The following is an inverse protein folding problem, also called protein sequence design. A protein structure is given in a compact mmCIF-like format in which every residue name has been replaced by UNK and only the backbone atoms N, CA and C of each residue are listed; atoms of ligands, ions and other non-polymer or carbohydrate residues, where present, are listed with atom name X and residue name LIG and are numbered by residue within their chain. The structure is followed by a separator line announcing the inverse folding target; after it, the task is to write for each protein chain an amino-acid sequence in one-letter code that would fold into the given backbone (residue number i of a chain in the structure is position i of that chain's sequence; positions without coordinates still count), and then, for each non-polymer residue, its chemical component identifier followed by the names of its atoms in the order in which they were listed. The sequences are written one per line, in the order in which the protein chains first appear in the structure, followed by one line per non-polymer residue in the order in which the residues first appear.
data_IF_088167167385
#
_entry.id   IF_088167167385
#
_cell.length_a   1.000
_cell.length_b   1.000
_cell.length_c   1.000
_cell.angle_alpha   90.00
_cell.angle_beta   90.00
_cell.angle_gamma   90.00
#
_symmetry.space_group_name_H-M   'P 1'
#
loop_
_entity.id
_entity.type
_entity.pdbx_description
1 polymer ?
#
# COMPACT_ATOMS: atom_id res chain seq x y z
N UNK A 1 -33.07 -29.22 3.69
CA UNK A 1 -32.82 -27.76 4.41
C UNK A 1 -31.76 -27.61 4.97
N UNK A 2 -30.53 -28.72 5.64
CA UNK A 2 -29.71 -28.73 6.39
C UNK A 2 -27.99 -28.26 5.17
N UNK A 3 -28.65 -28.74 3.88
CA UNK A 3 -27.27 -28.97 3.12
C UNK A 3 -27.08 -27.34 2.75
N UNK A 4 -28.28 -26.50 2.68
CA UNK A 4 -28.42 -25.36 2.18
C UNK A 4 -27.72 -24.29 2.94
N UNK A 5 -28.31 -24.27 4.42
CA UNK A 5 -27.90 -23.54 5.52
C UNK A 5 -26.15 -23.67 5.49
N UNK A 6 -25.76 -24.96 6.05
CA UNK A 6 -24.21 -25.03 6.17
C UNK A 6 -23.25 -24.17 4.52
N UNK A 7 -23.95 -24.87 3.18
CA UNK A 7 -23.25 -24.31 2.12
C UNK A 7 -23.02 -22.71 1.87
N UNK A 8 -24.22 -22.13 2.63
CA UNK A 8 -23.94 -20.71 2.69
C UNK A 8 -23.19 -20.31 3.70
N UNK A 9 -23.20 -20.74 4.52
CA UNK A 9 -22.02 -20.42 5.97
C UNK A 9 -21.14 -20.57 5.13
N UNK A 10 -20.50 -21.23 4.94
CA UNK A 10 -19.14 -22.14 3.50
C UNK A 10 -19.01 -21.01 2.67
N UNK A 11 -19.70 -20.57 2.45
CA UNK A 11 -19.59 -19.04 1.10
C UNK A 11 -19.41 -17.98 1.77
N UNK A 12 -20.01 -17.95 2.88
CA UNK A 12 -19.75 -16.46 3.62
C UNK A 12 -18.26 -16.24 3.92
N UNK A 13 -18.36 -17.49 4.85
CA UNK A 13 -16.50 -17.28 5.50
C UNK A 13 -15.72 -17.47 4.30
N UNK A 14 -15.91 -17.95 2.96
CA UNK A 14 -14.60 -17.91 1.85
C UNK A 14 -14.85 -16.64 1.42
N UNK A 15 -15.98 -15.97 1.38
CA UNK A 15 -15.87 -14.74 0.75
C UNK A 15 -14.77 -13.54 2.13
N UNK A 16 -15.00 -13.87 3.27
CA UNK A 16 -14.32 -13.22 4.68
C UNK A 16 -13.22 -13.11 4.37
N UNK A 17 -12.52 -14.58 3.86
CA UNK A 17 -11.29 -15.21 4.13
C UNK A 17 -10.49 -14.56 2.89
N UNK A 18 -11.05 -14.03 1.76
CA UNK A 18 -10.46 -13.93 0.66
C UNK A 18 -10.47 -12.42 0.90
N UNK A 19 -12.03 -11.58 1.65
CA UNK A 19 -10.80 -10.10 2.03
C UNK A 19 -10.26 -9.68 3.18
N UNK A 20 -9.84 -10.78 4.11
CA UNK A 20 -9.06 -10.70 4.83
C UNK A 20 -7.49 -10.83 4.10
N UNK A 21 -7.69 -11.52 3.52
CA UNK A 21 -6.41 -11.66 2.86
C UNK A 21 -6.23 -10.27 1.82
N UNK A 22 -7.25 -9.55 1.24
CA UNK A 22 -6.80 -8.49 0.66
C UNK A 22 -6.43 -7.42 1.15
N UNK A 23 -7.13 -7.18 2.83
CA UNK A 23 -7.33 -6.14 3.25
C UNK A 23 -5.16 -6.51 4.33
N UNK A 24 -4.50 -8.02 4.33
CA UNK A 24 -3.50 -8.40 4.30
C UNK A 24 -2.69 -7.56 3.70
N UNK A 25 -2.65 -7.72 2.17
CA UNK A 25 -1.97 -6.84 0.93
C UNK A 25 -1.81 -5.52 1.20
N UNK A 26 -3.47 -5.14 1.38
CA UNK A 26 -3.11 -3.62 1.16
C UNK A 26 -2.33 -3.11 2.71
N UNK A 27 -2.43 -3.80 3.58
CA UNK A 27 -2.08 -3.61 5.03
C UNK A 27 -0.36 -3.43 5.15
N UNK A 28 0.45 -4.57 4.67
CA UNK A 28 1.67 -5.00 3.80
C UNK A 28 2.20 -3.76 3.47
N UNK A 29 1.43 -3.68 2.43
CA UNK A 29 1.74 -2.75 1.10
C UNK A 29 1.70 -1.47 1.77
N UNK A 30 0.75 -0.72 2.54
CA UNK A 30 0.69 0.28 2.85
C UNK A 30 1.24 1.05 4.18
N UNK A 31 2.32 0.08 4.66
CA UNK A 31 3.05 0.28 5.99
C UNK A 31 4.41 -0.41 5.80
N UNK A 32 4.88 -1.19 4.51
CA UNK A 32 6.15 -1.83 4.47
C UNK A 32 6.68 -2.12 3.16
N UNK A 33 5.66 -1.50 2.35
CA UNK A 33 6.47 -1.03 0.78
C UNK A 33 6.04 0.29 0.03
N UNK A 34 6.94 1.02 0.35
CA UNK A 34 7.24 2.54 -0.15
C UNK A 34 6.60 2.80 -1.21
N UNK A 35 7.57 1.88 -1.95
CA UNK A 35 6.79 1.80 -3.44
C UNK A 35 5.38 1.18 -3.91
N UNK A 36 4.07 0.72 -2.79
CA UNK A 36 2.97 0.15 -3.25
C UNK A 36 2.36 1.48 -3.74
N UNK A 37 1.60 1.54 -4.96
CA UNK A 37 0.48 2.26 -4.65
C UNK A 37 -0.66 2.18 -3.87
N UNK A 38 -1.49 3.22 -4.17
CA UNK A 38 -2.43 3.07 -3.24
C UNK A 38 -3.37 2.29 -4.05
N UNK A 39 -4.02 1.77 -2.54
CA UNK A 39 -5.07 0.10 -3.24
C UNK A 39 -6.45 0.84 -3.63
N UNK A 40 -6.32 0.10 -4.35
CA UNK A 40 -7.88 0.50 -5.31
C UNK A 40 -8.94 0.84 -4.38
N UNK A 41 -9.11 0.76 -3.06
CA UNK A 41 -10.21 1.60 -2.03
C UNK A 41 -9.57 2.52 -1.41
N UNK A 42 -8.70 3.46 -1.94
CA UNK A 42 -8.05 4.71 -1.32
C UNK A 42 -8.51 5.67 -2.61
N UNK A 43 -9.60 5.84 -2.27
CA UNK A 43 -10.50 6.98 -2.86
C UNK A 43 -10.23 8.16 -2.94
N UNK A 44 -10.58 8.63 -2.02
CA UNK A 44 -10.38 10.24 -1.56
C UNK A 44 -10.03 10.41 -0.40
N UNK A 45 -10.14 11.11 0.20
CA UNK A 45 -9.44 11.57 1.79
C UNK A 45 -10.75 10.54 3.20
N UNK A 46 -11.48 10.40 2.57
CA UNK A 46 -12.58 10.09 3.51
C UNK A 46 -12.52 8.56 3.25
N UNK A 47 -12.39 8.05 2.06
CA UNK A 47 -12.14 6.75 1.30
C UNK A 47 -10.88 6.67 1.31
N UNK A 48 -10.31 5.78 2.50
CA UNK A 48 -9.21 5.55 2.03
C UNK A 48 -8.36 4.36 3.27
N UNK A 49 -8.59 3.17 2.65
CA UNK A 49 -8.04 1.69 2.68
C UNK A 49 -6.50 1.67 3.85
N UNK A 50 -5.63 2.39 2.81
CA UNK A 50 -4.41 2.33 3.07
C UNK A 50 -4.31 3.65 4.39
N UNK A 51 -4.84 4.55 4.46
CA UNK A 51 -4.60 5.46 5.46
C UNK A 51 -5.20 4.75 6.84
N UNK A 52 -6.67 3.84 6.71
CA UNK A 52 -6.73 3.65 8.14
C UNK A 52 -5.94 2.19 8.25
N UNK A 53 -5.17 1.66 7.34
CA UNK A 53 -4.13 0.68 7.65
C UNK A 53 -3.28 0.80 8.27
N UNK A 54 -2.48 2.41 7.94
CA UNK A 54 -1.54 3.13 8.54
C UNK A 54 -1.33 3.43 10.11
N UNK A 55 -2.62 3.15 10.43
CA UNK A 55 -2.81 3.64 11.73
C UNK A 55 -2.63 3.02 13.25
N UNK A 56 -2.51 2.78 14.16
CA UNK A 56 -2.03 1.99 15.00
C UNK A 56 -3.77 0.99 15.82
N UNK A 57 -4.15 1.81 15.04
CA UNK A 57 -5.66 0.64 15.09
C UNK A 57 -5.75 -0.50 14.40
N UNK A 58 -4.98 -0.70 12.99
CA UNK A 58 -4.88 -1.93 12.44
C UNK A 58 -4.35 -3.02 13.15
N UNK A 59 -3.96 -3.13 14.39
CA UNK A 59 -3.24 -3.74 14.69
C UNK A 59 -3.80 -4.25 16.34
N UNK A 60 -3.86 -5.27 16.50
CA UNK A 60 -4.02 -5.56 17.89
C UNK A 60 -2.76 -6.55 18.78
N UNK A 61 -2.28 -6.23 19.72
CA UNK A 61 -1.61 -6.95 20.21
C UNK A 61 -0.12 -7.15 19.31
N UNK A 62 0.39 -6.13 18.05
CA UNK A 62 1.33 -5.96 17.74
C UNK A 62 1.08 -6.97 16.38
N UNK A 63 0.02 -7.70 16.38
CA UNK A 63 -0.62 -8.74 15.12
C UNK A 63 -1.32 -7.80 14.58
N UNK A 64 -1.64 -7.93 12.48
CA UNK A 64 -2.37 -7.12 11.89
C UNK A 64 -3.89 -7.55 12.37
N UNK A 65 -5.13 -6.56 12.30
CA UNK A 65 -5.89 -7.25 11.81
C UNK A 65 -6.09 -8.22 10.98
N UNK A 66 -6.19 -7.92 10.06
CA UNK A 66 -6.22 -8.93 9.05
C UNK A 66 -5.55 -10.09 9.08
N UNK A 67 -4.88 -10.55 9.89
CA UNK A 67 -4.73 -11.42 9.96
C UNK A 67 -5.21 -12.30 10.99
N UNK A 68 -5.93 -11.56 12.57
CA UNK A 68 -7.44 -11.86 12.87
C UNK A 68 -8.12 -12.30 12.10
N UNK A 69 -8.51 -11.78 11.10
CA UNK A 69 -9.75 -11.82 9.87
C UNK A 69 -9.36 -13.46 9.52
N UNK A 70 -7.99 -13.66 8.73
CA UNK A 70 -7.58 -14.56 8.53
C UNK A 70 -7.55 -16.53 9.06
N UNK A 71 -7.80 -15.59 10.64
CA UNK A 71 -7.90 -16.93 11.87
C UNK A 71 -9.09 -17.39 12.04
N UNK A 72 -9.83 -16.07 12.08
CA UNK A 72 -11.25 -16.27 12.58
C UNK A 72 -11.87 -16.90 11.37
N UNK A 73 -12.21 -16.94 10.03
CA UNK A 73 -12.62 -17.70 9.09
C UNK A 73 -12.11 -18.79 8.50
N UNK A 74 -10.75 -19.09 8.89
CA UNK A 74 -9.87 -20.55 8.85
C UNK A 74 -10.69 -21.22 10.10
N UNK A 75 -10.77 -20.75 11.13
CA UNK A 75 -10.91 -21.58 12.48
C UNK A 75 -12.54 -21.81 12.09
N UNK A 76 -13.48 -20.73 11.48
CA UNK A 76 -14.73 -21.16 11.51
C UNK A 76 -15.24 -22.29 10.05
N UNK A 77 -14.28 -22.43 9.27
CA UNK A 77 -14.02 -23.03 8.27
C UNK A 77 -13.61 -24.30 8.85
N UNK A 78 -12.66 -24.67 9.78
CA UNK A 78 -12.45 -26.04 10.46
C UNK A 78 -13.39 -26.21 11.20
N UNK A 79 -14.13 -25.48 12.25
CA UNK A 79 -15.28 -26.15 13.03
C UNK A 79 -16.30 -26.41 12.34
N UNK A 80 -16.87 -26.60 10.93
CA UNK A 80 -17.59 -26.81 10.65
C UNK A 80 -17.02 -27.97 9.61
N UNK A 81 -15.80 -28.47 9.69
CA UNK A 81 -15.67 -29.42 8.72
C UNK A 81 -14.99 -30.86 9.53
N UNK A 82 -15.19 -30.29 11.29
CA UNK A 82 -14.97 -31.26 12.94
C UNK A 82 -16.02 -32.18 12.27
N UNK A 83 -17.12 -32.66 12.35
CA UNK A 83 -17.97 -33.63 12.48
C UNK A 83 -17.15 -34.30 11.11
N UNK A 84 -16.97 -34.18 9.86
CA UNK A 84 -16.40 -35.06 8.55
C UNK A 84 -14.43 -35.27 9.06
N UNK A 85 -13.45 -34.78 9.71
CA UNK A 85 -12.39 -34.75 10.06
C UNK A 85 -12.17 -35.44 11.08
N UNK A 86 -13.38 -35.28 12.17
CA UNK A 86 -13.04 -36.52 13.43
C UNK A 86 -13.34 -37.69 12.96
N UNK A 87 -13.33 -38.12 11.84
CA UNK A 87 -13.44 -39.68 11.33
C UNK A 87 -11.90 -40.50 10.91
N UNK A 88 -11.26 -39.00 11.00
CA UNK A 88 -10.06 -39.64 11.08
C UNK A 88 -9.27 -39.66 12.27
N UNK A 89 -9.02 -41.10 12.97
CA UNK A 89 -8.19 -41.27 14.30
C UNK A 89 -7.43 -40.07 14.62
N UNK A 90 -6.54 -39.55 14.07
CA UNK A 90 -5.79 -38.72 14.58
C UNK A 90 -5.86 -37.21 15.15
N UNK A 91 -7.64 -36.81 14.36
CA UNK A 91 -8.60 -35.67 14.64
C UNK A 91 -10.08 -36.47 15.31
N UNK A 92 -9.78 -37.10 15.85
CA UNK A 92 -10.50 -37.75 16.78
C UNK A 92 -10.92 -36.47 17.98
N UNK A 93 -10.23 -36.18 18.47
CA UNK A 93 -10.31 -35.06 19.41
C UNK A 93 -11.38 -33.80 18.87
N UNK A 94 -11.80 -33.46 17.59
CA UNK A 94 -12.49 -32.46 17.39
C UNK A 94 -14.20 -33.18 17.30
N UNK A 95 -14.19 -34.15 17.77
CA UNK A 95 -15.51 -34.88 18.28
C UNK A 95 -16.30 -34.11 19.71
N UNK A 96 -15.29 -33.12 19.80
CA UNK A 96 -15.39 -31.96 21.29
C UNK A 96 -16.74 -31.13 20.61
N UNK A 97 -16.51 -30.59 19.81
CA UNK A 97 -17.45 -29.50 18.94
C UNK A 97 -18.33 -30.23 18.66
N UNK A 98 -19.63 -30.26 19.57
CA UNK A 98 -21.28 -31.61 18.93
C UNK A 98 -21.95 -30.57 17.95
N UNK A 99 -21.21 -29.54 18.24
CA UNK A 99 -22.68 -28.19 17.85
C UNK A 99 -21.55 -26.90 16.96
N UNK A 100 -21.40 -27.67 16.05
CA UNK A 100 -20.09 -26.75 14.96
C UNK A 100 -20.48 -25.42 14.86
N UNK A 101 -22.16 -25.19 14.00
CA UNK A 101 -23.03 -24.23 13.92
C UNK A 101 -23.68 -23.03 14.80
N UNK A 102 -23.21 -23.63 16.08
CA UNK A 102 -23.23 -23.00 17.49
C UNK A 102 -22.62 -22.26 17.27
N UNK A 103 -21.26 -22.83 17.39
CA UNK A 103 -19.98 -22.12 17.89
C UNK A 103 -19.78 -21.59 16.85
N UNK A 104 -19.86 -21.31 15.79
CA UNK A 104 -19.30 -20.50 14.62
C UNK A 104 -20.54 -19.31 14.86
N UNK A 105 -22.16 -19.56 15.05
CA UNK A 105 -22.76 -18.11 15.36
C UNK A 105 -22.12 -17.17 16.71
N UNK A 106 -21.92 -18.33 17.49
CA UNK A 106 -21.43 -17.43 18.39
C UNK A 106 -20.28 -16.68 18.46
N UNK A 107 -19.32 -17.63 17.77
CA UNK A 107 -17.79 -16.77 17.34
C UNK A 107 -18.03 -15.32 16.22
N UNK A 108 -19.00 -15.62 15.26
CA UNK A 108 -19.35 -14.38 14.47
C UNK A 108 -20.37 -13.66 15.05
N UNK A 109 -21.20 -13.62 16.04
CA UNK A 109 -22.00 -12.84 16.86
C UNK A 109 -20.62 -11.84 17.50
N UNK A 110 -19.57 -12.22 18.19
CA UNK A 110 -18.44 -11.49 19.01
C UNK A 110 -17.15 -11.18 17.85
N UNK A 111 -17.64 -11.60 16.77
CA UNK A 111 -16.57 -10.79 15.60
C UNK A 111 -17.75 -9.56 15.28
N UNK A 112 -18.63 -9.92 14.93
CA UNK A 112 -19.67 -8.50 14.70
C UNK A 112 -19.68 -7.57 15.62
N UNK A 113 -19.55 -7.85 17.18
CA UNK A 113 -19.48 -7.11 17.81
C UNK A 113 -18.17 -5.72 18.41
N UNK A 114 -17.40 -7.01 17.76
CA UNK A 114 -15.90 -6.22 17.78
C UNK A 114 -15.48 -5.46 16.17
N UNK A 115 -16.21 -5.64 15.19
CA UNK A 115 -16.20 -5.00 14.05
C UNK A 115 -16.79 -3.60 14.07
N UNK A 116 -18.08 -3.75 14.80
CA UNK A 116 -19.01 -2.24 15.60
C UNK A 116 -17.99 -1.34 16.22
N UNK A 117 -17.45 -1.77 17.34
CA UNK A 117 -16.10 -1.07 17.95
C UNK A 117 -15.42 -0.30 16.76
N UNK A 118 -14.74 -0.91 15.76
CA UNK A 118 -13.63 -0.79 14.81
C UNK A 118 -14.56 0.24 13.67
N UNK A 119 -15.72 -0.15 14.02
CA UNK A 119 -16.59 1.07 12.85
C UNK A 119 -16.15 2.72 13.74
N UNK A 120 -16.83 2.42 14.92
CA UNK A 120 -16.52 3.55 15.46
C UNK A 120 -15.65 4.29 15.59
N UNK A 121 -14.58 3.42 15.52
CA UNK A 121 -13.24 4.04 15.68
C UNK A 121 -13.12 4.70 14.47
N UNK A 122 -13.00 4.31 13.61
CA UNK A 122 -12.56 4.22 11.87
C UNK A 122 -13.33 5.63 11.56
N UNK A 123 -14.82 5.67 12.12
CA UNK A 123 -15.52 6.91 11.76
C UNK A 123 -14.93 8.30 12.29
N UNK A 124 -15.41 7.72 13.96
CA UNK A 124 -15.04 9.27 14.98
C UNK A 124 -13.55 9.37 15.41
N UNK A 125 -12.62 8.09 15.57
CA UNK A 125 -11.28 9.10 15.90
C UNK A 125 -10.14 8.90 14.17
N UNK A 126 -10.16 7.82 13.79
CA UNK A 126 -9.46 7.99 12.49
C UNK A 126 -9.90 9.17 11.24
N UNK A 127 -11.29 9.29 11.46
CA UNK A 127 -12.17 9.89 10.45
C UNK A 127 -12.03 9.63 9.02
N UNK A 128 -11.47 8.59 9.01
CA UNK A 128 -11.33 7.47 7.64
C UNK A 128 -12.13 5.91 7.49
N UNK A 129 -12.44 5.76 6.16
CA UNK A 129 -13.53 4.90 6.09
C UNK A 129 -13.09 3.95 5.25
N UNK A 130 -12.55 2.94 6.08
CA UNK A 130 -12.02 1.55 4.59
C UNK A 130 -12.90 0.78 4.26
N UNK A 131 -13.35 0.84 3.23
CA UNK A 131 -14.79 -0.33 2.13
C UNK A 131 -14.42 -1.93 2.33
N UNK A 132 -13.83 -2.12 2.43
CA UNK A 132 -13.41 -3.59 2.56
C UNK A 132 -13.43 -3.91 4.15
N UNK A 133 -13.00 -3.14 4.85
CA UNK A 133 -13.17 -4.02 6.44
C UNK A 133 -14.89 -3.75 6.64
N UNK A 134 -15.66 -2.15 6.26
CA UNK A 134 -17.10 -2.83 6.30
C UNK A 134 -17.50 -3.58 5.45
N UNK A 135 -17.28 -4.32 4.25
CA UNK A 135 -17.72 -5.53 3.62
C UNK A 135 -17.13 -6.69 4.63
N UNK A 136 -16.01 -6.78 5.35
CA UNK A 136 -16.17 -8.01 6.56
C UNK A 136 -17.10 -8.23 7.58
N UNK A 137 -17.33 -6.86 8.13
CA UNK A 137 -18.29 -6.28 8.75
C UNK A 137 -19.84 -6.90 8.97
N UNK A 138 -20.07 -6.61 7.25
CA UNK A 138 -21.18 -7.38 6.34
C UNK A 138 -21.34 -8.91 6.62
N UNK A 139 -20.50 -9.28 6.33
CA UNK A 139 -20.17 -10.97 6.32
C UNK A 139 -20.38 -11.32 7.32
N UNK A 140 -19.51 -10.72 8.83
CA UNK A 140 -19.40 -11.31 9.84
C UNK A 140 -20.97 -11.37 10.06
N UNK A 141 -22.12 -10.12 10.53
CA UNK A 141 -23.12 -9.90 10.70
C UNK A 141 -24.42 -11.23 9.86
N UNK A 142 -24.04 -11.76 8.51
CA UNK A 142 -24.44 -12.59 7.70
C UNK A 142 -24.28 -13.60 8.04
N UNK A 143 -23.20 -14.47 8.12
CA UNK A 143 -23.04 -15.65 8.89
C UNK A 143 -23.62 -15.72 10.67
N UNK A 144 -23.41 -14.66 11.02
CA UNK A 144 -24.37 -14.96 12.42
C UNK A 144 -25.71 -15.23 12.20
N UNK A 145 -26.55 -14.28 11.19
CA UNK A 145 -27.61 -14.25 11.25
C UNK A 145 -27.92 -15.99 10.38
N UNK A 146 -27.48 -16.02 9.22
CA UNK A 146 -27.59 -17.56 8.74
C UNK A 146 -27.37 -18.42 9.81
N UNK A 147 -26.53 -18.79 10.75
CA UNK A 147 -25.68 -19.79 11.69
C UNK A 147 -26.87 -19.55 12.50
N UNK A 148 -27.31 -18.40 13.09
CA UNK A 148 -28.96 -18.71 14.12
C UNK A 148 -29.72 -19.52 13.95
N UNK A 149 -30.29 -20.31 15.05
CA UNK A 149 -31.55 -21.31 14.95
C UNK A 149 -32.78 -20.47 15.62
N UNK A 150 -33.26 -20.35 14.89
CA UNK A 150 -34.70 -19.54 15.16
C UNK A 150 -35.23 -19.61 16.16
N UNK A 151 -35.33 -21.55 16.54
CA UNK A 151 -36.49 -21.73 17.45
C UNK A 151 -36.05 -21.28 18.31
N UNK A 152 -34.89 -20.95 18.98
CA UNK A 152 -34.05 -21.23 20.46
C UNK A 152 -34.07 -19.53 20.87
N UNK A 153 -34.28 -18.68 21.73
CA UNK A 153 -33.34 -17.82 22.55
C UNK A 153 -32.11 -17.70 22.12
N UNK A 154 -31.59 -16.62 21.00
CA UNK A 154 -30.23 -16.41 20.91
C UNK A 154 -29.35 -16.77 22.64
N UNK A 155 -29.36 -16.17 23.22
CA UNK A 155 -28.71 -16.53 24.47
C UNK A 155 -28.54 -17.87 24.93
N UNK A 156 -29.52 -18.92 24.74
CA UNK A 156 -29.58 -20.34 24.28
C UNK A 156 -28.53 -20.80 24.07
N UNK A 157 -28.16 -20.76 22.64
CA UNK A 157 -26.59 -21.28 21.73
C UNK A 157 -25.58 -20.78 22.26
N UNK A 158 -25.99 -19.61 22.99
CA UNK A 158 -24.57 -19.00 23.83
C UNK A 158 -23.87 -19.92 25.06
N UNK A 159 -24.81 -19.63 25.91
CA UNK A 159 -25.13 -20.65 26.92
C UNK A 159 -24.43 -22.69 26.54
N UNK A 160 -25.34 -23.15 25.84
CA UNK A 160 -25.49 -24.63 25.19
C UNK A 160 -24.13 -24.92 24.97
N UNK A 161 -23.19 -23.45 23.89
CA UNK A 161 -21.86 -23.48 23.28
C UNK A 161 -20.91 -23.74 24.20
N UNK A 162 -21.24 -22.57 25.26
CA UNK A 162 -20.10 -22.35 26.24
C UNK A 162 -20.01 -23.54 27.40
N UNK A 163 -21.32 -24.00 27.55
CA UNK A 163 -21.72 -25.20 28.47
C UNK A 163 -20.89 -26.81 27.89
N UNK A 164 -21.11 -26.64 26.95
CA UNK A 164 -19.98 -28.12 25.98
C UNK A 164 -18.81 -27.90 25.72
N UNK A 165 -18.27 -26.30 25.60
CA UNK A 165 -16.82 -26.40 25.45
C UNK A 165 -16.47 -26.27 27.14
N UNK A 166 -16.85 -25.59 28.18
CA UNK A 166 -16.43 -25.77 29.33
C UNK A 166 -16.79 -27.73 29.83
N UNK A 167 -17.45 -28.09 29.41
CA UNK A 167 -16.95 -30.01 29.47
C UNK A 167 -16.02 -30.32 28.89
N UNK A 168 -15.63 -30.15 27.41
CA UNK A 168 -15.07 -30.34 26.68
C UNK A 168 -13.46 -30.07 27.32
N UNK A 169 -13.22 -28.96 28.08
CA UNK A 169 -11.43 -28.66 28.83
C UNK A 169 -11.31 -28.96 30.37
N UNK A 170 -12.36 -29.36 30.23
CA UNK A 170 -12.90 -30.44 31.48
C UNK A 170 -11.71 -31.47 31.71
N UNK A 171 -11.72 -32.28 30.49
CA UNK A 171 -10.77 -33.56 30.27
C UNK A 171 -9.32 -33.04 29.85
N UNK A 172 -8.71 -33.39 31.03
CA UNK A 172 -6.65 -32.84 30.73
C UNK A 172 -6.33 -33.28 29.30
N UNK A 173 -6.71 -34.33 28.63
CA UNK A 173 -5.90 -34.74 27.32
C UNK A 173 -6.52 -33.55 26.14
N UNK A 174 -7.91 -33.13 26.39
CA UNK A 174 -8.44 -32.49 25.45
C UNK A 174 -8.25 -30.72 26.01
N UNK A 175 -7.96 -30.10 26.91
CA UNK A 175 -7.27 -29.12 27.32
C UNK A 175 -5.75 -29.01 26.79
N UNK A 176 -4.87 -30.07 27.03
CA UNK A 176 -3.46 -29.54 26.66
C UNK A 176 -3.53 -30.19 24.93
N UNK A 177 -4.41 -30.86 24.55
CA UNK A 177 -4.73 -30.35 22.96
C UNK A 177 -5.18 -29.04 22.45
N UNK A 178 -5.87 -28.11 23.36
CA UNK A 178 -6.70 -26.83 22.84
C UNK A 178 -5.27 -25.87 23.30
N UNK A 179 -4.49 -26.13 24.06
CA UNK A 179 -3.35 -24.96 24.60
C UNK A 179 -2.30 -25.28 23.47
N UNK A 180 -1.99 -26.87 23.19
CA UNK A 180 -1.06 -26.35 21.99
C UNK A 180 -1.25 -25.68 20.61
N UNK A 181 -2.81 -26.03 20.43
CA UNK A 181 -3.27 -25.71 19.41
C UNK A 181 -3.12 -24.00 19.31
N UNK A 182 -3.71 -23.67 20.68
CA UNK A 182 -3.53 -22.14 20.89
C UNK A 182 -2.14 -21.35 20.67
N UNK A 183 -1.14 -22.10 21.34
CA UNK A 183 0.32 -21.75 21.45
C UNK A 183 0.31 -21.61 19.96
N UNK A 184 0.68 -22.75 19.20
CA UNK A 184 1.04 -23.10 17.72
C UNK A 184 0.40 -21.71 16.52
N UNK A 185 -0.55 -21.50 17.01
CA UNK A 185 -1.54 -20.59 16.24
C UNK A 185 -0.56 -19.39 16.62
N UNK A 186 -0.66 -19.19 17.60
CA UNK A 186 -0.02 -17.78 18.09
C UNK A 186 1.38 -17.52 17.23
N UNK A 187 2.37 -18.69 17.59
CA UNK A 187 3.39 -18.70 16.85
C UNK A 187 3.77 -18.43 15.79
N UNK A 188 2.55 -19.27 14.64
CA UNK A 188 2.45 -18.48 13.38
C UNK A 188 1.80 -17.18 13.58
N UNK A 189 1.22 -16.81 13.84
CA UNK A 189 -0.06 -15.66 13.91
C UNK A 189 2.10 -14.56 13.63
N UNK A 190 2.38 -14.87 14.82
CA UNK A 190 3.36 -13.93 15.55
C UNK A 190 4.98 -14.24 14.23
N UNK A 191 5.11 -15.12 13.80
CA UNK A 191 6.18 -15.64 12.78
C UNK A 191 5.89 -15.16 11.38
N UNK A 192 4.81 -15.06 11.08
CA UNK A 192 3.93 -14.11 10.17
C UNK A 192 3.20 -13.16 10.22
N UNK A 193 3.67 -12.31 11.20
CA UNK A 193 3.78 -10.62 11.18
C UNK A 193 5.34 -10.12 11.36
N UNK A 194 5.99 -10.90 11.72
CA UNK A 194 7.14 -10.88 11.78
C UNK A 194 8.20 -10.75 10.95
N UNK A 195 7.97 -11.92 9.99
CA UNK A 195 8.46 -12.11 8.55
C UNK A 195 8.14 -11.39 7.44
N UNK A 196 7.15 -10.38 7.63
CA UNK A 196 6.89 -9.08 6.76
C UNK A 196 7.52 -8.17 7.62
N UNK A 197 8.07 -7.73 8.70
CA UNK A 197 8.72 -6.77 9.51
C UNK A 197 10.06 -7.25 9.45
N UNK A 198 10.38 -7.67 9.63
CA UNK A 198 11.97 -8.62 8.98
C UNK A 198 12.40 -8.39 7.24
N UNK A 199 11.55 -8.77 6.30
CA UNK A 199 11.39 -8.26 5.14
C UNK A 199 12.32 -7.30 5.06
N UNK A 200 13.27 -6.85 4.21
CA UNK A 200 14.42 -6.06 3.65
C UNK A 200 13.23 -4.76 3.16
N UNK A 201 13.37 -3.56 3.75
CA UNK A 201 12.81 -2.41 3.53
C UNK A 201 13.63 -2.06 2.51
N UNK A 202 12.68 -1.59 1.32
CA UNK A 202 13.77 -0.48 0.42
C UNK A 202 13.90 0.94 1.35
N UNK A 203 14.82 1.41 2.12
CA UNK A 203 14.60 2.37 2.87
C UNK A 203 14.57 3.81 1.33
N UNK A 204 14.37 5.18 1.57
CA UNK A 204 14.48 5.80 0.41
C UNK A 204 16.18 6.19 0.47
N UNK A 205 16.76 6.48 -0.46
CA UNK A 205 18.52 7.01 -0.55
C UNK A 205 18.02 8.49 0.27
N UNK A 206 19.15 8.43 1.40
CA UNK A 206 19.22 10.12 1.64
C UNK A 206 20.44 10.60 0.85
N UNK A 207 19.66 11.75 -0.17
CA UNK A 207 20.35 12.03 -1.16
C UNK A 207 21.15 13.17 -0.41
N UNK A 208 20.64 13.80 0.89
CA UNK A 208 21.31 15.03 1.37
C UNK A 208 22.68 14.56 2.03
N UNK A 209 23.22 13.13 2.16
CA UNK A 209 24.35 13.11 2.42
C UNK A 209 25.38 12.46 1.01
N UNK A 210 26.05 13.44 0.34
CA UNK A 210 26.57 13.11 -0.88
C UNK A 210 27.67 11.81 -0.70
N UNK A 211 27.76 11.08 0.34
CA UNK A 211 28.53 9.89 0.58
C UNK A 211 28.05 8.87 0.08
N UNK A 212 26.48 8.97 -0.10
CA UNK A 212 25.53 7.63 -0.49
C UNK A 212 25.59 7.73 -1.94
N UNK A 213 25.67 8.15 -2.89
CA UNK A 213 25.56 8.81 -3.82
C UNK A 213 27.15 8.27 -5.07
N UNK A 214 26.29 6.97 -5.40
CA UNK A 214 27.62 6.27 -6.51
C UNK A 214 27.33 7.16 -8.10
N UNK A 215 26.48 8.08 -8.41
CA UNK A 215 26.58 8.61 -10.05
C UNK A 215 26.61 9.73 -9.96
N UNK A 216 26.86 10.18 -10.75
CA UNK A 216 26.98 11.48 -11.48
C UNK A 216 25.78 12.64 -11.36
N UNK A 217 25.28 13.38 -10.58
CA UNK A 217 24.32 14.70 -11.46
C UNK A 217 24.48 15.65 -12.19
N UNK A 218 24.11 16.08 -13.58
CA UNK A 218 24.46 17.26 -13.94
C UNK A 218 22.62 17.52 -14.79
N UNK A 219 22.81 18.81 -14.60
CA UNK A 219 21.94 19.19 -14.94
C UNK A 219 20.20 18.14 -14.37
N UNK A 220 18.97 17.99 -15.43
CA UNK A 220 18.41 16.55 -15.60
C UNK A 220 18.55 16.09 -15.93
N UNK A 221 20.11 15.49 -15.21
CA UNK A 221 20.03 13.57 -16.08
C UNK A 221 21.49 13.75 -14.95
N UNK A 222 20.85 12.09 -14.44
CA UNK A 222 21.30 11.40 -13.66
C UNK A 222 22.34 9.99 -14.55
N UNK A 223 23.67 9.85 -14.30
CA UNK A 223 25.05 9.16 -14.87
C UNK A 223 24.81 9.69 -16.03
N UNK A 224 25.80 8.95 -16.88
CA UNK A 224 26.56 9.55 -17.53
C UNK A 224 25.82 9.42 -19.03
N UNK A 225 25.58 10.52 -19.80
CA UNK A 225 24.93 10.90 -21.25
C UNK A 225 24.99 9.55 -22.02
N UNK A 226 26.40 9.02 -21.86
CA UNK A 226 26.71 7.88 -22.86
C UNK A 226 26.33 6.63 -22.45
N UNK A 227 25.42 6.51 -21.63
CA UNK A 227 25.32 5.27 -20.72
C UNK A 227 24.18 4.38 -21.93
N UNK A 228 24.66 2.88 -21.79
CA UNK A 228 24.04 2.19 -23.01
C UNK A 228 22.45 2.12 -22.61
N UNK A 229 21.97 2.07 -21.29
CA UNK A 229 20.62 2.37 -21.16
C UNK A 229 19.88 3.83 -20.80
N UNK A 230 19.46 4.24 -21.82
CA UNK A 230 19.02 5.75 -21.43
C UNK A 230 17.60 5.66 -20.97
N UNK A 231 16.93 5.98 -19.42
CA UNK A 231 15.67 6.21 -19.09
C UNK A 231 15.28 7.37 -19.57
N UNK A 232 14.18 7.82 -20.38
CA UNK A 232 13.43 9.18 -20.33
C UNK A 232 12.17 9.11 -19.38
N UNK A 233 12.45 9.68 -17.93
CA UNK A 233 11.41 9.71 -17.36
C UNK A 233 10.16 11.11 -17.34
N UNK A 234 9.01 11.06 -17.53
CA UNK A 234 7.75 11.88 -17.52
C UNK A 234 7.31 12.43 -16.68
N UNK A 235 7.66 13.23 -15.47
CA UNK A 235 6.86 13.32 -14.26
C UNK A 235 6.51 14.80 -14.01
N UNK A 236 5.34 14.76 -13.11
CA UNK A 236 5.09 15.78 -12.14
C UNK A 236 4.91 16.31 -10.80
N UNK A 237 5.12 17.08 -10.59
CA UNK A 237 5.61 17.50 -8.90
C UNK A 237 4.66 16.82 -7.61
N UNK A 238 3.61 17.14 -8.69
CA UNK A 238 2.09 16.38 -7.24
C UNK A 238 1.62 15.37 -7.37
N UNK A 239 2.53 14.53 -8.04
CA UNK A 239 1.88 12.96 -8.61
C UNK A 239 2.79 12.18 -7.72
N UNK A 240 2.02 11.76 -6.70
CA UNK A 240 2.88 11.13 -6.05
C UNK A 240 3.20 9.73 -6.32
N UNK A 241 2.71 8.92 -7.56
CA UNK A 241 3.14 7.80 -8.35
C UNK A 241 4.85 8.56 -8.88
N UNK A 242 5.10 9.26 -9.21
CA UNK A 242 6.00 10.38 -9.81
C UNK A 242 7.39 9.98 -8.49
N UNK A 243 6.93 10.92 -7.44
CA UNK A 243 7.55 10.76 -6.20
C UNK A 243 8.43 8.93 -6.14
N UNK A 244 7.69 8.38 -6.03
CA UNK A 244 8.18 6.91 -5.65
C UNK A 244 9.04 6.48 -6.74
N UNK A 245 8.42 7.05 -8.45
CA UNK A 245 9.57 6.77 -9.47
C UNK A 245 10.73 7.25 -9.31
N UNK A 246 10.60 8.28 -8.76
CA UNK A 246 11.86 9.08 -8.68
C UNK A 246 12.53 8.25 -7.80
N UNK A 247 12.20 8.24 -6.33
CA UNK A 247 12.96 6.92 -5.51
C UNK A 247 13.52 5.93 -6.10
N UNK A 248 12.85 4.89 -7.11
CA UNK A 248 13.26 3.59 -7.35
C UNK A 248 13.97 4.07 -8.23
N UNK A 249 14.11 5.08 -9.10
CA UNK A 249 15.37 5.38 -9.95
C UNK A 249 16.73 6.06 -9.53
N UNK A 250 16.47 6.73 -8.77
CA UNK A 250 17.68 7.15 -8.00
C UNK A 250 18.32 5.76 -7.00
N UNK A 251 17.36 4.92 -6.58
CA UNK A 251 17.96 3.55 -6.06
C UNK A 251 18.98 2.74 -7.28
N UNK A 252 18.06 2.54 -8.01
CA UNK A 252 18.38 2.02 -9.77
C UNK A 252 20.13 2.77 -9.52
N UNK A 253 20.29 3.73 -10.01
CA UNK A 253 21.38 4.97 -10.57
C UNK A 253 22.41 4.50 -9.35
N UNK A 254 22.32 3.85 -8.12
CA UNK A 254 23.03 3.65 -6.77
C UNK A 254 23.46 2.11 -7.83
N UNK A 255 22.57 1.50 -7.90
CA UNK A 255 23.21 0.04 -7.67
C UNK A 255 23.84 -0.65 -8.81
N UNK A 256 23.20 0.28 -9.89
CA UNK A 256 23.22 -0.67 -12.04
C UNK A 256 24.57 0.62 -12.55
N UNK A 257 25.55 0.17 -13.11
CA UNK A 257 25.92 0.64 -14.44
C UNK A 257 25.47 0.11 -15.17
N UNK A 258 26.11 1.42 -16.22
CA UNK A 258 25.57 1.47 -17.58
C UNK A 258 23.78 2.16 -18.09
N UNK A 259 23.54 2.59 -16.75
CA UNK A 259 22.47 3.58 -17.13
C UNK A 259 22.44 4.83 -16.46
N UNK A 260 21.44 5.39 -17.30
CA UNK A 260 21.30 6.87 -17.30
C UNK A 260 20.06 7.05 -17.32
N UNK A 261 19.42 8.13 -16.38
CA UNK A 261 17.88 8.97 -16.05
C UNK A 261 18.08 10.13 -16.85
N UNK A 262 17.29 10.39 -17.83
CA UNK A 262 16.66 11.94 -17.99
C UNK A 262 15.47 12.18 -17.57
N UNK A 263 15.27 13.38 -16.78
CA UNK A 263 14.47 13.59 -16.20
C UNK A 263 13.57 14.62 -17.25
N UNK A 264 12.48 15.08 -17.19
CA UNK A 264 11.16 15.69 -18.18
C UNK A 264 10.28 15.84 -17.20
N UNK A 265 9.84 16.89 -17.53
CA UNK A 265 8.78 18.33 -16.92
C UNK A 265 7.57 17.48 -17.48
N UNK A 266 6.48 16.80 -17.33
CA UNK A 266 5.28 16.83 -17.99
C UNK A 266 4.01 16.78 -16.90
N UNK A 267 3.95 18.69 -16.54
CA UNK A 267 2.78 18.66 -15.52
C UNK A 267 1.06 18.50 -16.02
N UNK A 268 0.82 17.61 -15.33
CA UNK A 268 -0.88 17.37 -15.40
C UNK A 268 -1.58 18.81 -14.79
N UNK A 269 -1.41 19.77 -15.58
CA UNK A 269 -1.98 21.19 -15.23
C UNK A 269 -2.30 22.38 -16.22
N UNK A 270 -3.47 22.29 -16.05
CA UNK A 270 -3.77 23.08 -17.13
C UNK A 270 -3.34 24.53 -17.49
N UNK A 271 -2.40 25.24 -16.76
CA UNK A 271 -1.90 26.42 -16.92
C UNK A 271 -0.36 26.32 -18.05
N UNK A 272 -0.26 25.01 -18.35
CA UNK A 272 1.48 24.67 -19.04
C UNK A 272 0.68 23.55 -20.42
N UNK A 273 -0.56 22.59 -19.97
CA UNK A 273 -0.47 21.44 -20.37
C UNK A 273 -1.33 21.51 -21.01
N UNK A 274 -1.82 21.44 -22.69
CA UNK A 274 -2.97 21.80 -23.50
C UNK A 274 -4.35 20.23 -23.32
N UNK A 275 -3.44 19.26 -22.94
CA UNK A 275 -4.01 17.95 -22.64
C UNK A 275 -5.23 18.09 -21.85
N UNK A 276 -4.59 19.09 -20.68
CA UNK A 276 -5.75 19.20 -19.13
C UNK A 276 -6.69 20.31 -19.46
N UNK A 277 -7.77 19.67 -19.38
CA UNK A 277 -8.70 20.97 -19.90
C UNK A 277 -9.27 21.64 -17.96
N UNK A 278 -9.65 20.97 -17.24
CA UNK A 278 -10.17 21.37 -15.89
C UNK A 278 -9.38 20.39 -15.07
N UNK A 279 -9.13 20.71 -13.68
CA UNK A 279 -8.88 19.98 -12.65
C UNK A 279 -7.25 19.56 -12.97
N UNK A 280 -6.88 18.71 -12.61
CA UNK A 280 -5.36 18.17 -12.67
C UNK A 280 -4.07 18.40 -11.55
N UNK A 281 -3.52 18.45 -11.39
CA UNK A 281 -2.19 18.82 -10.32
C UNK A 281 -1.94 20.28 -10.45
N UNK A 282 -2.99 21.39 -10.15
CA UNK A 282 -2.85 22.34 -9.78
C UNK A 282 -1.45 22.94 -8.88
N UNK A 283 -0.84 23.84 -10.13
CA UNK A 283 0.74 24.39 -9.59
C UNK A 283 1.65 23.77 -9.59
N UNK A 284 1.57 22.65 -10.51
CA UNK A 284 2.55 21.83 -10.77
C UNK A 284 3.31 22.06 -11.79
N UNK A 285 2.86 22.80 -12.69
CA UNK A 285 3.61 24.18 -13.61
C UNK A 285 4.48 24.88 -13.19
N UNK A 286 4.00 25.54 -11.97
CA UNK A 286 4.76 26.52 -11.03
C UNK A 286 6.21 25.87 -10.64
N UNK A 287 5.90 24.85 -9.88
CA UNK A 287 6.83 23.89 -9.48
C UNK A 287 7.86 23.53 -10.26
N UNK A 288 7.42 23.18 -11.61
CA UNK A 288 8.41 22.54 -12.61
C UNK A 288 9.28 24.02 -13.04
N UNK A 289 8.78 24.96 -13.26
CA UNK A 289 9.28 26.19 -13.53
C UNK A 289 10.90 26.25 -12.50
N UNK A 290 10.57 26.66 -11.46
CA UNK A 290 11.10 26.66 -10.06
C UNK A 290 12.26 25.52 -10.21
N UNK A 291 11.95 24.06 -10.72
CA UNK A 291 12.81 23.37 -10.93
C UNK A 291 14.32 23.61 -11.99
N UNK A 292 13.54 24.11 -13.15
CA UNK A 292 14.61 24.28 -14.38
C UNK A 292 15.20 25.46 -14.14
N UNK A 293 14.88 26.83 -13.33
CA UNK A 293 15.30 28.05 -12.91
C UNK A 293 15.96 27.28 -11.86
N UNK A 294 16.36 26.60 -11.03
CA UNK A 294 17.09 26.14 -10.12
C UNK A 294 18.32 25.15 -10.85
N UNK A 295 17.90 24.59 -12.10
CA UNK A 295 18.75 23.92 -12.71
C UNK A 295 19.80 25.24 -13.29
N UNK A 296 19.40 25.98 -14.17
CA UNK A 296 20.36 27.46 -14.04
C UNK A 296 21.62 27.71 -13.11
N UNK A 297 21.07 27.20 -11.97
CA UNK A 297 21.93 27.36 -10.97
C UNK A 297 22.82 26.15 -10.58
N UNK A 298 22.52 25.34 -11.50
CA UNK A 298 23.47 23.94 -10.78
C UNK A 298 22.91 23.14 -9.68
N UNK A 299 21.44 23.35 -9.54
CA UNK A 299 20.68 22.76 -8.35
C UNK A 299 19.56 22.17 -8.46
N UNK A 300 19.07 21.24 -10.09
CA UNK A 300 18.04 20.99 -10.34
C UNK A 300 17.35 19.66 -9.55
N UNK A 301 18.54 18.79 -9.00
CA UNK A 301 17.99 17.54 -8.27
C UNK A 301 17.99 17.70 -6.46
N UNK A 302 18.73 19.37 -6.39
CA UNK A 302 18.08 19.39 -4.81
C UNK A 302 16.63 20.48 -4.82
N UNK A 303 16.84 20.61 -5.99
CA UNK A 303 15.00 21.50 -6.34
C UNK A 303 13.83 20.40 -6.73
N UNK A 304 14.66 19.54 -7.08
CA UNK A 304 13.66 18.34 -7.33
C UNK A 304 13.26 17.03 -6.44
N UNK A 305 14.04 17.19 -5.38
CA UNK A 305 13.77 16.70 -4.20
C UNK A 305 12.80 16.92 -3.43
N UNK A 306 12.95 18.42 -3.02
CA UNK A 306 12.86 19.29 -1.83
C UNK A 306 11.31 19.46 -2.57
N UNK A 307 11.09 19.28 -3.52
CA UNK A 307 9.94 19.54 -4.32
C UNK A 307 8.85 18.44 -4.69
N UNK A 308 9.35 17.48 -4.19
CA UNK A 308 8.73 15.91 -4.75
C UNK A 308 7.97 16.13 -2.85
N UNK A 309 8.94 16.15 -2.16
CA UNK A 309 9.13 16.11 -0.65
C UNK A 309 7.90 16.69 -0.26
N UNK A 310 8.03 18.06 -0.30
CA UNK A 310 7.21 19.64 0.90
C UNK A 310 5.87 20.00 -0.13
N UNK A 311 5.86 19.20 -1.64
CA UNK A 311 4.47 19.97 -2.21
C UNK A 311 3.85 21.05 -2.27
N UNK A 312 4.76 21.88 -2.53
CA UNK A 312 4.10 23.50 -2.02
C UNK A 312 3.49 23.61 -2.87
N UNK A 313 2.35 23.97 -2.03
CA UNK A 313 0.62 24.95 -2.68
C UNK A 313 0.97 26.47 -3.67
N UNK A 314 1.74 27.02 -3.15
CA UNK A 314 1.91 28.31 -3.35
C UNK A 314 3.42 29.17 -3.48
N UNK A 315 3.36 29.69 -4.67
CA UNK A 315 4.63 30.40 -4.80
C UNK A 315 5.60 30.81 -3.65
N UNK A 316 4.75 31.25 -2.68
CA UNK A 316 5.48 31.66 -1.35
C UNK A 316 6.36 30.73 -0.91
N UNK A 317 5.59 29.42 -0.72
CA UNK A 317 5.97 28.28 0.06
C UNK A 317 7.30 27.91 -0.85
N UNK A 318 7.31 27.76 -2.43
CA UNK A 318 8.06 27.50 -3.41
C UNK A 318 9.10 28.21 -2.76
N UNK A 319 9.33 29.19 -2.46
CA UNK A 319 10.42 30.18 -2.41
C UNK A 319 10.94 30.03 -0.90
N UNK A 320 10.09 29.64 0.04
CA UNK A 320 10.84 29.10 1.25
C UNK A 320 11.39 28.26 1.10
N UNK A 321 10.72 26.86 0.53
CA UNK A 321 11.14 25.71 0.72
C UNK A 321 12.81 25.75 -0.19
N UNK A 322 12.91 26.64 -0.91
CA UNK A 322 13.99 26.78 -1.76
C UNK A 322 15.12 27.46 -0.98
N UNK A 323 15.01 27.88 -0.33
CA UNK A 323 15.68 28.72 0.89
C UNK A 323 16.54 27.91 1.78
N UNK A 324 16.05 26.85 2.08
CA UNK A 324 17.01 25.46 2.33
C UNK A 324 18.45 24.96 1.51
N UNK A 325 18.52 25.06 -0.07
CA UNK A 325 19.02 24.76 -0.61
C UNK A 325 20.25 25.51 -0.62
N UNK A 326 21.76 24.75 0.18
CA UNK A 326 22.78 25.28 -0.26
C UNK A 326 23.40 26.51 -1.30
N UNK A 327 23.50 27.44 -1.31
CA UNK A 327 23.91 28.11 -2.65
C UNK A 327 23.07 28.73 -3.78
N UNK A 328 21.81 28.46 -3.24
CA UNK A 328 21.00 28.80 -4.02
C UNK A 328 20.95 30.18 -4.10
N UNK A 329 20.57 31.60 -5.25
CA UNK A 329 19.97 32.39 -5.05
C UNK A 329 18.71 32.74 -5.73
N UNK A 330 18.00 33.04 -4.23
CA UNK A 330 16.68 33.10 -4.34
C UNK A 330 16.28 33.97 -5.42
N UNK A 331 16.43 35.51 -5.38
CA UNK A 331 15.97 36.58 -6.18
C UNK A 331 16.36 36.53 -7.65
N UNK A 332 17.37 35.92 -7.70
CA UNK A 332 17.68 34.96 -9.13
C UNK A 332 16.63 33.96 -9.72
N UNK A 333 16.31 32.57 -8.77
CA UNK A 333 15.45 32.06 -8.75
C UNK A 333 14.40 32.26 -9.27
N UNK A 334 13.73 33.50 -8.56
CA UNK A 334 12.64 34.14 -9.01
C UNK A 334 12.46 34.47 -10.20
N UNK A 335 13.20 35.52 -10.37
CA UNK A 335 13.27 35.85 -11.44
C UNK A 335 13.48 35.34 -13.03
N UNK A 336 14.23 34.19 -12.87
CA UNK A 336 14.23 33.05 -13.70
C UNK A 336 13.10 32.25 -13.93
N UNK A 337 12.41 32.04 -12.83
CA UNK A 337 11.26 30.71 -12.81
C UNK A 337 9.98 31.76 -13.59
N UNK A 338 9.87 33.15 -13.31
CA UNK A 338 8.60 34.30 -13.97
C UNK A 338 9.39 34.58 -15.31
N UNK A 339 10.92 33.80 -15.72
CA UNK A 339 10.90 34.60 -17.49
C UNK A 339 10.19 33.92 -18.48
N UNK A 340 9.99 34.16 -19.64
CA UNK A 340 9.59 33.72 -20.75
C UNK A 340 10.47 32.64 -21.23
N UNK A 341 11.97 32.60 -21.14
CA UNK A 341 12.87 31.98 -21.47
C UNK A 341 12.55 30.20 -20.41
N UNK A 342 12.32 30.31 -19.19
CA UNK A 342 12.01 29.14 -18.82
C UNK A 342 10.33 28.45 -18.71
N UNK A 343 9.42 29.60 -19.19
CA UNK A 343 8.31 29.12 -19.66
C UNK A 343 8.29 28.43 -21.03
N UNK A 344 9.02 28.73 -21.83
CA UNK A 344 9.22 27.90 -22.79
C UNK A 344 9.89 26.99 -23.03
N UNK A 345 10.95 26.77 -22.19
CA UNK A 345 11.57 25.59 -21.79
C UNK A 345 10.71 24.39 -21.42
N UNK A 346 9.77 24.46 -20.48
CA UNK A 346 8.66 23.73 -20.07
C UNK A 346 7.68 23.50 -21.07
N UNK A 347 7.26 24.42 -22.10
CA UNK A 347 6.52 24.37 -22.64
C UNK A 347 7.04 23.22 -24.20
N UNK A 348 7.91 23.40 -24.19
CA UNK A 348 8.75 22.59 -25.19
C UNK A 348 9.05 21.25 -24.46
N UNK A 349 9.12 20.94 -23.38
CA UNK A 349 9.10 19.74 -21.87
C UNK A 349 8.08 18.76 -22.78
N UNK A 350 6.96 19.75 -22.30
CA UNK A 350 5.10 18.95 -22.22
C UNK A 350 5.04 18.81 -23.63
N UNK A 351 5.29 19.90 -24.79
CA UNK A 351 5.28 19.30 -26.36
C UNK A 351 5.64 17.89 -26.79
N UNK A 352 7.10 17.76 -26.46
CA UNK A 352 7.70 17.05 -26.86
C UNK A 352 7.87 15.55 -26.52
N UNK A 353 6.92 15.91 -24.89
CA UNK A 353 6.10 14.25 -24.26
C UNK A 353 4.60 14.27 -25.03
N UNK A 354 3.84 14.99 -25.57
CA UNK A 354 2.90 15.07 -26.32
C UNK A 354 2.93 14.28 -27.77
N UNK A 355 3.81 14.94 -27.88
CA UNK A 355 4.57 14.03 -29.59
C UNK A 355 4.88 12.76 -29.69
N UNK A 356 5.05 12.72 -28.66
CA UNK A 356 5.56 10.92 -28.43
C UNK A 356 4.03 10.58 -27.54
N UNK A 357 3.00 10.62 -27.88
CA UNK A 357 2.03 10.08 -27.04
C UNK A 357 2.06 9.85 -25.35
N UNK A 358 2.96 10.74 -24.82
CA UNK A 358 2.47 10.61 -23.42
C UNK A 358 1.43 11.66 -22.38
N UNK A 359 0.93 11.18 -22.78
CA UNK A 359 -0.54 11.58 -21.48
C UNK A 359 -0.70 11.20 -20.36
N UNK A 360 0.38 10.80 -19.40
CA UNK A 360 0.12 10.05 -17.90
C UNK A 360 0.97 10.44 -17.60
N UNK A 361 1.44 10.83 -16.04
CA UNK A 361 3.01 10.73 -15.15
C UNK A 361 2.81 9.47 -14.14
N UNK A 362 3.71 8.83 -13.65
CA UNK A 362 4.66 8.78 -14.38
C UNK A 362 4.64 8.29 -15.45
N UNK A 363 5.74 8.61 -16.53
CA UNK A 363 5.62 7.82 -17.55
C UNK A 363 7.37 7.08 -17.57
N UNK A 364 7.84 5.97 -18.04
CA UNK A 364 8.93 5.89 -18.20
C UNK A 364 9.46 5.28 -20.06
N UNK A 365 10.28 5.84 -20.40
CA UNK A 365 10.38 5.35 -21.68
C UNK A 365 11.88 4.97 -21.61
N UNK A 366 12.27 3.80 -22.15
CA UNK A 366 13.60 2.39 -21.76
C UNK A 366 13.68 2.49 -23.35
N UNK A 367 14.35 2.64 -23.92
CA UNK A 367 14.82 1.92 -25.32
C UNK A 367 13.49 2.00 -26.09
N UNK A 368 12.96 2.65 -26.30
CA UNK A 368 11.42 3.12 -26.75
C UNK A 368 10.59 2.37 -26.52
N UNK A 369 10.59 1.43 -26.08
CA UNK A 369 9.48 1.18 -25.01
C UNK A 369 8.89 1.91 -23.73
N UNK A 370 7.36 2.42 -23.65
CA UNK A 370 6.81 3.16 -23.07
C UNK A 370 6.08 2.11 -21.91
N UNK A 371 6.48 3.24 -20.91
CA UNK A 371 5.45 2.52 -19.55
C UNK A 371 5.05 3.55 -18.55
N UNK A 372 3.70 3.09 -18.27
CA UNK A 372 2.92 4.25 -17.65
C UNK A 372 2.83 3.70 -16.41
N UNK A 373 2.67 4.80 -15.46
CA UNK A 373 2.24 4.17 -14.23
C UNK A 373 3.57 3.79 -13.44
N UNK A 374 3.37 3.34 -12.05
CA UNK A 374 4.65 3.19 -11.73
C UNK A 374 4.88 1.91 -11.59
N UNK A 375 6.49 1.85 -11.90
CA UNK A 375 6.78 0.60 -12.53
C UNK A 375 7.66 -0.14 -10.58
N UNK A 376 7.06 -1.32 -9.83
CA UNK A 376 7.75 -1.85 -9.26
C UNK A 376 9.35 -2.35 -9.05
N UNK A 377 9.99 -1.44 -7.93
CA UNK A 377 11.74 -1.24 -8.46
C UNK A 377 12.10 -2.55 -8.43
N UNK A 378 12.06 -3.90 -7.82
CA UNK A 378 13.03 -5.29 -8.97
C UNK A 378 12.10 -5.30 -9.95
N UNK A 379 10.86 -5.34 -10.62
CA UNK A 379 10.77 -5.19 -11.78
C UNK A 379 11.29 -4.43 -12.62
N UNK A 380 11.46 -3.20 -12.99
CA UNK A 380 12.43 -2.39 -13.25
C UNK A 380 13.65 -2.74 -13.37
N UNK A 381 14.47 -2.68 -11.88
CA UNK A 381 15.97 -3.66 -11.70
C UNK A 381 15.82 -4.63 -12.86
N UNK A 382 15.27 -5.37 -12.98
CA UNK A 382 14.87 -6.77 -13.29
C UNK A 382 15.25 -6.62 -15.18
N UNK A 383 14.56 -5.78 -15.03
CA UNK A 383 14.28 -5.49 -16.90
C UNK A 383 15.64 -4.56 -17.19
N UNK A 384 16.02 -4.02 -16.50
CA UNK A 384 17.39 -3.02 -16.70
C UNK A 384 18.60 -4.40 -16.70
N UNK A 385 18.59 -4.85 -15.93
CA UNK A 385 19.41 -6.12 -16.28
C UNK A 385 19.59 -6.56 -17.29
N UNK A 386 18.91 -7.66 -17.98
CA UNK A 386 18.25 -7.77 -18.71
C UNK A 386 18.38 -7.18 -20.29
N UNK A 387 18.65 -5.78 -20.55
CA UNK A 387 19.04 -5.19 -21.19
C UNK A 387 20.50 -4.63 -21.51
N UNK A 388 20.94 -5.46 -19.99
CA UNK A 388 22.25 -5.27 -20.26
C UNK A 388 23.31 -4.57 -19.54
N UNK A 389 21.82 -3.55 -18.06
CA UNK A 389 22.70 -3.30 -17.21
C UNK A 389 23.68 -3.75 -16.05
N UNK A 390 24.86 -3.53 -15.56
CA UNK A 390 25.45 -4.65 -14.77
C UNK A 390 25.21 -3.95 -13.21
N UNK A 391 25.40 -4.84 -12.08
CA UNK A 391 25.77 -4.59 -10.80
C UNK A 391 26.82 -3.50 -10.64
N UNK A 392 26.73 -2.46 -9.80
CA UNK A 392 27.97 -2.11 -9.35
C UNK A 392 28.92 -2.66 -7.82
N UNK A 393 29.82 -2.80 -8.29
CA UNK A 393 30.57 -3.22 -6.81
C UNK A 393 30.97 -2.45 -5.75
#
# INVERSE_FOLDING_TARGET
MFNLKRTSIIVLLLIGFGLSVELCRIYYNANFNPYALDSFCSINNLIDCDGVAKTNFAQFAGIPLCLWGIFFYSFSLLLLASPALSKFKLLKFLEVFKNPISYVFCLSLLAFVISMCLACISIFAIKKICVLCFATYFVDLAVALVARHYKEPWYYEIKQSFGDFKSAVSNRNYLIAFIAVVIGFLGVLTYTANSYVLAPQLKPIDLSHSKEVKYTMKDNIMGKPTAKIIINEYMDYNCASCYMTNISLRRIMNELDNVAVIQHNLPLDSECNVLVKEGGHKGSCRMARYALAAKKQGRYWEANEILFEKTPSSEAEILNIMKEIKGINISKLEEDANSEEIANELKTEVNNGLKQNIDATPTVMINMEKITGNIPYYDLKDKLIKLGATEKK
#
